data_IF_209712829332
#
_entry.id   IF_209712829332
#
_cell.length_a   1.000
_cell.length_b   1.000
_cell.length_c   1.000
_cell.angle_alpha   90.00
_cell.angle_beta   90.00
_cell.angle_gamma   90.00
#
_symmetry.space_group_name_H-M   'P 1'
#
loop_
_entity.id
_entity.type
_entity.pdbx_description
1 polymer ?
#
# COMPACT_ATOMS: atom_id res chain seq x y z
N UNK A 1 -8.45 -35.11 -21.66
CA UNK A 1 -7.74 -34.05 -21.44
C UNK A 1 -8.12 -32.78 -21.14
N UNK A 2 -8.60 -32.18 -22.24
CA UNK A 2 -9.11 -30.75 -22.14
C UNK A 2 -9.75 -30.67 -20.75
N UNK A 3 -10.49 -31.67 -20.37
CA UNK A 3 -10.76 -31.19 -18.81
C UNK A 3 -10.41 -31.46 -17.57
N UNK A 4 -9.16 -31.90 -17.80
CA UNK A 4 -8.14 -32.47 -16.79
C UNK A 4 -7.25 -30.96 -16.63
N UNK A 5 -7.34 -30.22 -18.33
CA UNK A 5 -6.24 -29.68 -18.29
C UNK A 5 -6.98 -27.97 -18.16
N UNK A 6 -8.38 -28.21 -18.30
CA UNK A 6 -9.39 -26.69 -17.33
C UNK A 6 -9.64 -26.81 -16.00
N UNK A 7 -9.49 -27.80 -15.71
CA UNK A 7 -9.65 -28.28 -13.59
C UNK A 7 -7.51 -27.53 -13.29
N UNK A 8 -6.57 -27.47 -13.94
CA UNK A 8 -5.63 -27.83 -13.48
C UNK A 8 -5.17 -26.24 -13.70
N UNK A 9 -6.11 -25.17 -14.63
CA UNK A 9 -5.78 -24.01 -14.84
C UNK A 9 -6.80 -23.25 -14.00
N UNK A 10 -7.44 -24.16 -13.58
CA UNK A 10 -8.12 -23.07 -12.57
C UNK A 10 -7.78 -23.12 -10.89
N UNK A 11 -7.39 -24.45 -11.15
CA UNK A 11 -6.58 -24.45 -9.49
C UNK A 11 -5.48 -23.71 -9.30
N UNK A 12 -4.79 -23.70 -10.82
CA UNK A 12 -3.75 -22.53 -10.19
C UNK A 12 -3.93 -21.54 -10.39
N UNK A 13 -4.94 -20.46 -10.69
CA UNK A 13 -5.33 -19.56 -10.80
C UNK A 13 -5.72 -18.89 -9.19
N UNK A 14 -6.97 -20.07 -8.70
CA UNK A 14 -6.63 -19.60 -7.20
C UNK A 14 -5.85 -19.98 -6.05
N UNK A 15 -4.77 -20.42 -6.22
CA UNK A 15 -3.42 -20.36 -5.39
C UNK A 15 -2.73 -19.20 -5.33
N UNK A 16 -3.26 -18.50 -6.43
CA UNK A 16 -2.41 -16.77 -6.41
C UNK A 16 -3.61 -16.13 -5.73
N UNK A 17 -4.72 -15.76 -6.10
CA UNK A 17 -5.51 -15.20 -5.03
C UNK A 17 -5.47 -15.05 -3.71
N UNK A 18 -4.92 -16.26 -2.94
CA UNK A 18 -4.67 -16.76 -1.97
C UNK A 18 -4.00 -16.16 -1.14
N UNK A 19 -3.10 -16.35 -1.96
CA UNK A 19 -1.70 -15.23 -1.59
C UNK A 19 -1.52 -13.95 -1.33
N UNK A 20 -2.88 -13.45 -2.27
CA UNK A 20 -3.13 -11.63 -2.30
C UNK A 20 -3.75 -11.71 -1.37
N UNK A 21 -4.36 -12.28 -0.54
CA UNK A 21 -5.85 -12.27 0.10
C UNK A 21 -4.89 -11.42 1.73
N UNK A 22 -3.96 -12.07 1.92
CA UNK A 22 -3.36 -11.83 3.63
C UNK A 22 -2.62 -10.52 3.46
N UNK A 23 -2.12 -9.73 2.21
CA UNK A 23 -2.01 -8.22 1.95
C UNK A 23 -2.83 -7.08 1.49
N UNK A 24 -3.75 -7.44 1.40
CA UNK A 24 -4.95 -7.10 0.57
C UNK A 24 -5.62 -6.82 0.95
N UNK A 25 -6.09 -5.32 1.45
CA UNK A 25 -7.00 -4.47 2.15
C UNK A 25 -6.42 -2.88 2.24
N UNK A 26 -7.04 -2.42 3.35
CA UNK A 26 -7.11 -1.21 3.30
C UNK A 26 -5.90 -0.48 4.41
N UNK A 27 -5.03 0.41 4.56
CA UNK A 27 -4.05 0.95 5.13
C UNK A 27 -4.28 1.78 5.21
N UNK A 28 -3.72 2.96 6.54
CA UNK A 28 -4.27 4.38 6.80
C UNK A 28 -2.60 5.00 8.07
N UNK A 29 -2.64 6.33 7.56
CA UNK A 29 -1.80 6.55 8.80
C UNK A 29 -2.27 8.24 9.15
N UNK A 30 -2.47 8.85 10.36
CA UNK A 30 -3.21 9.84 10.48
C UNK A 30 -1.56 10.89 11.24
N UNK A 31 -1.44 11.94 11.02
CA UNK A 31 -0.08 12.49 11.76
C UNK A 31 -1.01 14.08 11.54
N UNK A 32 -1.00 14.29 13.49
CA UNK A 32 -1.55 15.50 13.44
C UNK A 32 -0.59 16.59 14.90
N UNK A 33 -0.78 17.27 15.04
CA UNK A 33 -0.29 18.37 15.64
C UNK A 33 -1.97 18.26 17.13
N UNK A 34 -0.76 18.86 18.57
CA UNK A 34 -1.87 19.28 19.70
C UNK A 34 -2.62 20.25 19.21
N UNK A 35 -4.07 20.09 18.50
CA UNK A 35 -4.99 21.26 18.06
C UNK A 35 -5.18 21.02 16.60
N UNK A 36 -4.82 19.92 16.06
CA UNK A 36 -5.57 19.61 14.48
C UNK A 36 -4.67 20.89 13.49
N UNK A 37 -3.88 21.50 13.63
CA UNK A 37 -4.18 22.78 12.38
C UNK A 37 -2.79 22.38 11.62
N UNK A 38 -2.16 21.44 11.53
CA UNK A 38 -1.17 20.63 10.48
C UNK A 38 -1.57 18.90 10.67
N UNK A 39 -2.18 19.02 9.59
CA UNK A 39 -2.89 17.50 9.50
C UNK A 39 -1.74 16.61 7.89
N UNK A 40 -1.51 15.57 8.85
CA UNK A 40 -1.10 14.42 6.99
C UNK A 40 -1.85 13.52 7.29
N UNK A 41 -2.58 13.13 6.39
CA UNK A 41 -3.10 11.46 6.14
C UNK A 41 -2.55 10.95 4.81
N UNK A 42 -2.70 9.92 5.12
CA UNK A 42 -2.12 8.86 3.83
C UNK A 42 -3.73 7.64 4.22
N UNK A 43 -4.18 7.53 3.06
CA UNK A 43 -4.85 5.71 2.59
C UNK A 43 -3.97 5.02 1.64
N UNK A 44 -3.86 4.11 1.54
CA UNK A 44 -3.76 3.39 0.30
C UNK A 44 -4.09 1.95 0.49
N UNK A 45 -5.05 1.42 -0.67
CA UNK A 45 -5.76 0.51 -1.02
C UNK A 45 -4.83 -0.58 -1.71
N UNK A 46 -4.81 -2.02 -1.34
CA UNK A 46 -4.07 -2.93 -2.20
C UNK A 46 -5.32 -3.74 -2.43
N UNK A 47 -5.57 -3.81 -3.38
CA UNK A 47 -6.55 -4.89 -4.40
C UNK A 47 -6.63 -5.98 -4.71
N UNK A 48 -6.85 -7.17 -4.13
CA UNK A 48 -6.75 -8.19 -4.48
C UNK A 48 -6.12 -8.79 -6.09
N UNK A 49 -6.96 -8.14 -6.65
CA UNK A 49 -6.05 -8.15 -8.25
C UNK A 49 -4.51 -7.82 -8.72
N UNK A 50 -4.33 -6.99 -8.09
CA UNK A 50 -2.54 -6.58 -7.54
C UNK A 50 -2.17 -5.49 -7.74
N UNK A 51 -3.74 -4.26 -8.10
CA UNK A 51 -3.61 -2.92 -7.95
C UNK A 51 -3.38 -2.08 -6.95
N UNK A 52 -3.18 -1.09 -6.96
CA UNK A 52 -2.66 -0.25 -5.66
C UNK A 52 -3.33 1.10 -5.98
N UNK A 53 -4.35 2.11 -5.06
CA UNK A 53 -4.68 3.18 -5.05
C UNK A 53 -3.99 4.17 -3.78
N UNK A 54 -3.16 5.08 -3.79
CA UNK A 54 -2.85 5.72 -2.56
C UNK A 54 -3.14 7.34 -2.65
N UNK A 55 -3.42 7.79 -1.26
CA UNK A 55 -4.16 9.37 -1.25
C UNK A 55 -3.17 9.89 -0.30
N UNK A 56 -2.58 10.91 -0.71
CA UNK A 56 -1.98 12.01 0.21
C UNK A 56 -2.98 12.85 0.59
N UNK A 57 -3.29 13.38 1.97
CA UNK A 57 -3.64 14.35 2.26
C UNK A 57 -3.09 15.19 3.10
N UNK A 58 -2.83 16.56 2.93
CA UNK A 58 -1.88 17.25 3.55
C UNK A 58 -2.65 18.61 3.64
N UNK A 59 -2.79 19.34 5.10
CA UNK A 59 -3.20 20.73 5.72
C UNK A 59 -2.53 21.19 6.29
N UNK A 60 -2.02 22.29 6.18
CA UNK A 60 -1.21 22.69 6.79
C UNK A 60 -1.39 24.08 7.27
N UNK A 61 -2.28 24.58 8.94
CA UNK A 61 -2.22 26.21 8.96
C UNK A 61 -0.97 26.91 8.50
N UNK A 62 -1.46 27.81 7.82
CA UNK A 62 -0.38 29.56 6.96
C UNK A 62 0.78 28.72 6.04
N UNK A 63 0.46 27.58 5.61
CA UNK A 63 1.22 27.07 4.01
C UNK A 63 0.22 27.50 3.33
N UNK A 64 1.24 27.49 2.10
CA UNK A 64 1.24 28.02 0.99
C UNK A 64 1.59 26.83 -0.50
N UNK A 65 0.83 26.23 -0.91
CA UNK A 65 -0.80 26.14 -0.72
C UNK A 65 -1.43 25.41 0.98
N UNK A 66 -2.36 26.09 1.71
CA UNK A 66 -2.79 25.77 2.70
C UNK A 66 -3.57 23.82 2.95
N UNK A 67 -3.78 23.58 1.44
CA UNK A 67 -4.05 21.84 1.15
C UNK A 67 -3.68 21.49 -0.08
N UNK A 68 -3.36 20.18 -0.05
CA UNK A 68 -2.19 19.89 -0.88
C UNK A 68 -3.12 18.25 -0.76
N UNK A 69 -3.46 17.69 -1.72
CA UNK A 69 -4.32 16.10 -2.49
C UNK A 69 -2.95 15.81 -3.38
N UNK A 70 -2.25 14.44 -3.51
CA UNK A 70 -1.61 14.25 -4.34
C UNK A 70 -1.72 12.26 -4.11
N UNK A 71 -2.18 11.74 -5.38
CA UNK A 71 -2.53 10.46 -5.63
C UNK A 71 -1.41 9.94 -6.54
N UNK A 72 -1.59 8.75 -6.15
CA UNK A 72 -0.73 7.40 -6.47
C UNK A 72 -1.46 6.30 -7.03
N UNK A 73 -1.09 5.90 -8.24
CA UNK A 73 -1.64 4.18 -8.40
C UNK A 73 -0.69 3.52 -9.64
N UNK A 74 -1.17 2.35 -9.49
CA UNK A 74 -0.17 1.38 -10.49
C UNK A 74 -0.82 -0.33 -9.81
N UNK A 75 0.37 -0.96 -9.66
CA UNK A 75 0.21 -2.54 -9.16
C UNK A 75 1.07 -2.57 -8.67
N UNK A 76 0.98 -3.82 -7.77
CA UNK A 76 1.86 -4.24 -6.48
C UNK A 76 2.30 -5.76 -6.74
N UNK A 77 3.43 -6.15 -6.28
CA UNK A 77 3.57 -7.67 -6.04
C UNK A 77 4.28 -8.03 -4.67
N UNK A 78 4.56 -9.50 -4.45
CA UNK A 78 4.45 -9.58 -2.86
C UNK A 78 5.57 -10.78 -2.71
N UNK A 79 6.68 -10.47 -2.05
CA UNK A 79 7.82 -11.73 -1.94
C UNK A 79 8.46 -12.15 -0.58
N UNK A 80 8.31 -13.05 -0.35
CA UNK A 80 8.95 -13.00 1.27
C UNK A 80 8.39 -11.98 2.31
N UNK A 81 6.73 -11.49 2.42
CA UNK A 81 6.96 -10.45 2.80
C UNK A 81 6.77 -8.67 2.52
N UNK A 82 7.72 -8.92 1.45
CA UNK A 82 8.14 -7.65 0.47
C UNK A 82 7.28 -7.07 -0.44
N UNK A 83 6.37 -5.95 -0.29
CA UNK A 83 5.59 -5.85 -1.28
C UNK A 83 6.39 -4.24 -2.38
N UNK A 84 6.51 -4.78 -3.63
CA UNK A 84 7.16 -4.04 -4.54
C UNK A 84 6.19 -3.30 -5.24
N UNK A 85 5.97 -2.05 -5.29
CA UNK A 85 5.00 -1.42 -6.06
C UNK A 85 5.58 -0.59 -7.45
N UNK A 86 4.90 -0.55 -8.57
CA UNK A 86 4.92 -0.41 -9.99
C UNK A 86 4.24 0.66 -10.36
N UNK A 87 4.28 1.42 -10.77
CA UNK A 87 3.83 2.57 -11.63
C UNK A 87 3.98 2.74 -13.01
N UNK A 88 3.25 2.59 -14.33
CA UNK A 88 3.25 2.93 -15.47
C UNK A 88 3.15 4.15 -15.72
N UNK A 89 4.08 4.84 -16.04
CA UNK A 89 3.80 6.39 -16.46
C UNK A 89 2.87 6.74 -17.24
N UNK A 90 2.94 5.73 -18.28
CA UNK A 90 1.90 6.01 -19.46
C UNK A 90 0.73 5.74 -19.21
N UNK A 91 0.18 4.89 -18.21
CA UNK A 91 -1.34 4.36 -17.67
C UNK A 91 -1.96 4.77 -16.75
N UNK A 92 -0.66 4.81 -15.60
CA UNK A 92 -1.15 5.07 -14.58
C UNK A 92 -0.75 6.53 -13.37
N UNK A 93 0.01 7.32 -14.69
CA UNK A 93 -0.04 8.78 -14.54
C UNK A 93 -0.56 9.72 -15.35
N UNK A 94 -1.57 10.72 -14.88
CA UNK A 94 -2.32 11.30 -15.49
C UNK A 94 -2.32 12.57 -14.19
N UNK A 95 -3.21 13.45 -14.84
CA UNK A 95 -3.33 14.77 -14.02
C UNK A 95 -3.69 14.93 -12.45
N UNK A 96 -4.45 13.77 -11.87
CA UNK A 96 -5.21 13.23 -10.73
C UNK A 96 -3.73 12.89 -10.09
N UNK A 97 -3.56 11.54 -10.46
CA UNK A 97 -2.47 10.45 -10.28
C UNK A 97 -1.55 11.14 -10.53
N UNK A 98 -0.04 11.72 -9.93
CA UNK A 98 1.02 12.34 -9.87
C UNK A 98 2.33 11.62 -9.20
N UNK A 99 1.99 10.51 -8.14
CA UNK A 99 3.02 10.05 -7.66
C UNK A 99 3.44 8.79 -8.02
N UNK A 100 4.81 8.91 -8.96
CA UNK A 100 5.26 7.80 -9.12
C UNK A 100 5.74 6.98 -8.24
N UNK A 101 5.15 5.92 -7.90
CA UNK A 101 5.57 4.67 -6.71
C UNK A 101 6.69 3.47 -7.38
N UNK A 102 6.87 3.61 -8.70
CA UNK A 102 7.56 2.65 -9.33
C UNK A 102 8.80 2.28 -8.48
N UNK A 103 8.93 0.85 -8.25
CA UNK A 103 10.24 0.46 -7.91
C UNK A 103 10.07 1.09 -6.24
N UNK A 104 9.39 1.52 -5.59
CA UNK A 104 8.79 1.39 -4.09
C UNK A 104 8.75 0.21 -3.72
N UNK A 105 9.26 0.00 -2.39
CA UNK A 105 9.40 -1.29 -2.00
C UNK A 105 8.68 -0.62 -0.19
N UNK A 106 7.50 -2.01 0.44
CA UNK A 106 7.33 -1.75 1.70
C UNK A 106 7.48 -3.38 2.37
N UNK A 107 7.57 -3.35 3.52
CA UNK A 107 7.58 -4.73 4.22
C UNK A 107 6.37 -5.04 4.87
N UNK A 108 5.71 -5.84 4.90
CA UNK A 108 4.25 -6.00 5.53
C UNK A 108 5.26 -6.56 7.06
N UNK A 109 4.34 -6.34 7.75
CA UNK A 109 5.28 -6.43 9.52
C UNK A 109 2.93 -6.96 10.09
N UNK A 110 3.74 -7.89 10.30
CA UNK A 110 2.34 -8.55 11.21
C UNK A 110 2.73 -9.25 12.41
N UNK A 111 2.40 -9.35 13.60
CA UNK A 111 2.53 -10.75 14.39
C UNK A 111 2.76 -11.98 14.01
N UNK A 112 3.83 -12.44 14.58
CA UNK A 112 4.34 -13.57 14.44
C UNK A 112 3.16 -14.84 14.88
N UNK A 113 2.75 -15.27 14.13
CA UNK A 113 1.59 -16.53 14.76
C UNK A 113 2.48 -17.80 15.66
N UNK A 114 3.84 -17.60 15.97
CA UNK A 114 4.50 -18.29 16.89
C UNK A 114 4.51 -17.63 18.02
N UNK A 115 4.23 -16.12 18.14
CA UNK A 115 4.69 -15.53 19.14
C UNK A 115 3.48 -15.53 20.06
N UNK A 116 3.61 -16.55 21.19
CA UNK A 116 2.51 -16.24 22.25
C UNK A 116 2.61 -15.01 23.17
N UNK A 117 3.32 -14.11 23.46
CA UNK A 117 3.66 -13.15 24.10
C UNK A 117 1.88 -12.04 24.20
N UNK A 118 1.83 -11.04 24.89
CA UNK A 118 0.29 -10.70 24.94
C UNK A 118 0.71 -9.23 24.32
N UNK A 119 1.91 -9.41 23.17
CA UNK A 119 1.94 -7.86 22.55
C UNK A 119 1.16 -7.25 21.24
N UNK A 120 0.85 -6.68 21.86
CA UNK A 120 -0.48 -5.98 20.36
C UNK A 120 0.51 -5.47 19.34
N UNK A 121 0.61 -6.57 18.12
CA UNK A 121 0.93 -6.10 16.87
C UNK A 121 0.65 -5.62 16.11
N UNK A 122 0.20 -4.09 15.71
CA UNK A 122 -0.43 -3.86 14.61
C UNK A 122 -0.03 -3.66 13.44
N UNK A 123 -0.57 -4.67 12.34
CA UNK A 123 -0.38 -5.11 10.99
C UNK A 123 -0.09 -3.56 10.29
N UNK A 124 0.76 -3.47 9.50
CA UNK A 124 1.52 -2.39 8.88
C UNK A 124 2.21 -2.82 7.70
N UNK A 125 2.40 -1.82 6.93
CA UNK A 125 3.29 -1.56 5.94
C UNK A 125 4.25 -0.50 6.39
N UNK A 126 5.79 -1.36 6.21
CA UNK A 126 6.93 -0.27 6.03
C UNK A 126 7.08 -0.08 5.45
N UNK A 127 7.55 0.70 4.60
CA UNK A 127 7.98 1.97 3.48
C UNK A 127 9.36 1.74 3.97
N UNK A 128 10.62 0.99 3.08
CA UNK A 128 11.70 0.64 3.70
C UNK A 128 12.42 1.70 1.91
N UNK A 129 11.47 1.96 0.90
CA UNK A 129 12.39 2.52 0.10
C UNK A 129 11.33 3.02 -1.00
N UNK A 130 11.15 4.31 -1.55
CA UNK A 130 11.11 4.92 -2.21
C UNK A 130 11.19 5.99 -2.95
N UNK A 131 11.05 6.86 -4.28
CA UNK A 131 10.96 7.76 -4.82
C UNK A 131 10.63 9.19 -4.64
N UNK A 132 9.27 8.96 -3.72
CA UNK A 132 8.61 9.68 -3.28
C UNK A 132 9.38 9.89 -1.82
N UNK A 133 10.07 11.59 -1.65
CA UNK A 133 10.83 11.86 -0.28
C UNK A 133 10.35 11.78 0.64
N UNK A 134 8.96 11.91 0.95
CA UNK A 134 8.55 11.67 2.42
C UNK A 134 7.89 10.43 2.78
N UNK A 135 8.13 9.27 1.66
CA UNK A 135 7.16 8.23 2.32
C UNK A 135 8.51 7.18 2.26
N UNK A 136 9.83 7.39 2.59
CA UNK A 136 10.86 6.57 3.14
C UNK A 136 10.80 6.25 4.47
N UNK A 137 10.59 5.11 4.95
CA UNK A 137 10.76 4.88 6.42
C UNK A 137 9.08 5.22 6.82
N UNK A 138 8.02 5.65 6.20
CA UNK A 138 6.59 5.59 6.59
C UNK A 138 6.09 4.47 7.23
N UNK A 139 5.65 3.84 8.26
CA UNK A 139 5.01 3.08 8.47
C UNK A 139 3.02 3.30 7.98
N UNK A 140 2.25 2.53 7.53
CA UNK A 140 1.08 2.55 7.36
C UNK A 140 0.15 1.37 8.12
N UNK A 141 -0.58 1.65 8.71
CA UNK A 141 -1.46 0.53 9.38
C UNK A 141 -2.54 -0.07 8.98
N UNK A 142 -2.98 -1.35 8.75
CA UNK A 142 -3.86 -2.16 8.38
C UNK A 142 -5.38 -1.34 9.01
N UNK A 143 -6.41 -1.23 8.38
CA UNK A 143 -7.48 -1.22 8.83
C UNK A 143 -8.55 -2.21 9.20
#
# INVERSE_FOLDING_TARGET
>A
MKLILSILLFIFNSILFAQSSQFAGDYTRSLSDDGKQHIIEYKLSLNPDGTFEFHSYSKIQGGTPPEVNKYGKGKWTVKDNMITFSTNKKEDLNEKYTLDFNTSKARFVTKNPRDKTDQIVKTKLQFLDSQIPWMKKIDIFKI
#
